data_IF_708239648799
#
_entry.id   IF_708239648799
#
_cell.length_a   1.000
_cell.length_b   1.000
_cell.length_c   1.000
_cell.angle_alpha   90.00
_cell.angle_beta   90.00
_cell.angle_gamma   90.00
#
_symmetry.space_group_name_H-M   'P 1'
#
loop_
_entity.id
_entity.type
_entity.pdbx_description
1 polymer ?
#
# COMPACT_ATOMS: atom_id res chain seq x y z
N UNK A 1 15.16 -8.95 -5.08
CA UNK A 1 16.57 -8.13 -5.96
C UNK A 1 18.05 -8.51 -4.95
N UNK A 2 18.72 -8.23 -5.43
CA UNK A 2 20.08 -8.46 -4.66
C UNK A 2 20.93 -7.26 -4.54
N UNK A 3 21.69 -7.27 -3.22
CA UNK A 3 22.34 -6.02 -3.18
C UNK A 3 23.67 -6.16 -3.84
N UNK A 4 24.70 -5.99 -4.48
CA UNK A 4 25.61 -5.95 -4.88
C UNK A 4 26.67 -4.55 -5.20
N UNK A 5 27.58 -4.26 -4.26
CA UNK A 5 28.56 -2.97 -4.47
C UNK A 5 27.48 -1.44 -4.37
N UNK A 6 26.52 -1.63 -3.31
CA UNK A 6 25.13 -0.62 -2.80
C UNK A 6 24.39 -0.43 -3.98
N UNK A 7 24.40 -1.39 -5.22
CA UNK A 7 23.83 -1.09 -6.56
C UNK A 7 22.71 -2.44 -6.05
N UNK A 8 21.08 -2.21 -6.56
CA UNK A 8 20.10 -3.77 -6.39
C UNK A 8 20.39 -3.79 -8.05
N UNK A 9 20.17 -5.77 -8.35
CA UNK A 9 20.68 -6.14 -9.05
C UNK A 9 19.58 -7.56 -9.08
N UNK A 10 19.49 -8.32 -10.07
CA UNK A 10 18.32 -9.63 -10.10
C UNK A 10 17.37 -9.07 -9.46
N UNK A 11 16.42 -8.57 -9.91
CA UNK A 11 15.06 -7.55 -9.97
C UNK A 11 14.32 -8.28 -10.13
N UNK A 12 12.96 -8.95 -9.16
CA UNK A 12 12.26 -9.73 -9.19
C UNK A 12 10.67 -9.08 -8.96
N UNK A 13 10.01 -9.08 -9.49
CA UNK A 13 8.51 -9.07 -9.33
C UNK A 13 7.91 -9.77 -7.78
N UNK A 14 7.46 -8.35 -6.86
CA UNK A 14 7.06 -8.75 -5.51
C UNK A 14 5.64 -8.89 -5.55
N UNK A 15 4.79 -8.25 -6.56
CA UNK A 15 2.92 -8.47 -6.32
C UNK A 15 2.72 -7.73 -8.29
N UNK A 16 2.26 -8.07 -8.31
CA UNK A 16 1.15 -7.65 -9.74
C UNK A 16 -0.16 -6.78 -9.27
N UNK A 17 -0.24 -5.91 -9.22
CA UNK A 17 -1.50 -5.04 -8.84
C UNK A 17 -2.49 -5.38 -10.34
N UNK A 18 -4.00 -5.65 -9.71
CA UNK A 18 -4.97 -6.13 -11.07
C UNK A 18 -5.94 -5.77 -9.63
N UNK A 19 -7.23 -5.37 -10.15
CA UNK A 19 -7.17 -4.25 -11.60
C UNK A 19 -6.04 -2.98 -11.58
N UNK A 20 -5.60 -2.61 -12.85
CA UNK A 20 -5.22 -1.10 -12.77
C UNK A 20 -3.46 -0.86 -12.74
N UNK A 21 -2.88 -0.29 -11.63
CA UNK A 21 -1.34 -0.08 -11.33
C UNK A 21 -0.96 0.31 -10.25
N UNK A 22 -0.47 0.14 -9.45
CA UNK A 22 0.30 0.73 -8.52
C UNK A 22 0.50 2.05 -8.54
N UNK A 23 0.05 3.18 -7.70
CA UNK A 23 0.98 4.61 -7.65
C UNK A 23 0.85 4.98 -6.45
N UNK A 24 0.52 5.12 -5.43
CA UNK A 24 0.52 5.64 -3.89
C UNK A 24 0.93 4.00 -3.39
N UNK A 25 2.25 3.35 -2.78
CA UNK A 25 2.32 3.07 -1.44
C UNK A 25 2.79 3.28 0.17
N UNK A 26 2.27 2.69 0.46
CA UNK A 26 2.66 2.50 2.23
C UNK A 26 3.20 1.21 2.93
N UNK A 27 3.41 1.53 3.92
CA UNK A 27 4.15 0.27 4.33
C UNK A 27 3.26 0.31 6.14
N UNK A 28 3.14 -0.94 6.18
CA UNK A 28 2.28 -1.06 8.02
C UNK A 28 3.61 -1.71 9.31
N UNK A 29 3.80 -1.54 10.16
CA UNK A 29 4.33 -1.62 11.01
C UNK A 29 4.67 -3.48 11.17
N UNK A 30 3.98 -4.16 10.70
CA UNK A 30 3.78 -5.88 10.50
C UNK A 30 4.62 -6.10 8.92
N UNK A 31 5.11 -4.83 8.55
CA UNK A 31 5.60 -5.03 6.81
C UNK A 31 4.85 -5.20 5.62
N UNK A 32 3.44 -4.83 5.98
CA UNK A 32 2.71 -5.42 4.81
C UNK A 32 2.66 -4.43 4.23
N UNK A 33 2.49 -4.13 2.85
CA UNK A 33 2.89 -3.28 1.27
C UNK A 33 0.90 -3.08 1.42
N UNK A 34 0.68 -1.81 1.51
CA UNK A 34 -0.53 -1.20 0.99
C UNK A 34 -0.88 -0.24 -0.34
N UNK A 35 -0.79 -0.86 -1.36
CA UNK A 35 -0.94 0.02 -2.59
C UNK A 35 -2.18 0.78 -3.09
N UNK A 36 -1.92 1.54 -3.70
CA UNK A 36 -3.54 2.51 -4.25
C UNK A 36 -3.33 1.02 -5.54
N UNK A 37 -4.79 0.89 -6.22
CA UNK A 37 -5.38 0.17 -7.50
C UNK A 37 -6.29 0.63 -8.01
N UNK A 38 -6.93 0.32 -9.09
CA UNK A 38 -8.24 0.75 -9.96
C UNK A 38 -9.59 0.21 -8.79
N UNK A 39 -9.50 -0.52 -7.99
CA UNK A 39 -10.55 -0.88 -7.30
C UNK A 39 -10.88 -0.50 -5.86
N UNK A 40 -9.33 -0.15 -5.51
CA UNK A 40 -9.27 0.86 -4.38
C UNK A 40 -7.73 0.64 -3.69
N UNK A 41 -7.79 0.18 -2.32
CA UNK A 41 -6.53 -0.64 -1.80
C UNK A 41 -6.18 -2.14 -1.90
N UNK A 42 -5.00 -2.53 -2.04
CA UNK A 42 -4.42 -3.39 -1.85
C UNK A 42 -3.31 -3.48 -0.57
N UNK A 43 -3.74 -4.72 -0.03
CA UNK A 43 -3.03 -5.13 1.35
C UNK A 43 -1.82 -6.35 1.47
N UNK A 44 -0.66 -6.26 1.22
CA UNK A 44 0.26 -7.22 0.23
C UNK A 44 1.13 -7.63 1.19
N UNK A 45 1.35 -9.16 2.02
CA UNK A 45 1.89 -9.66 2.79
C UNK A 45 3.29 -9.09 2.70
N UNK A 46 4.45 -9.44 3.47
CA UNK A 46 5.90 -9.30 2.96
C UNK A 46 6.20 -9.88 2.20
N UNK A 47 5.37 -11.47 1.90
CA UNK A 47 6.20 -12.33 1.48
C UNK A 47 5.88 -11.97 -0.18
N UNK A 48 4.42 -10.87 -0.78
CA UNK A 48 4.24 -10.65 -1.81
C UNK A 48 2.78 -11.03 -1.66
N UNK A 49 2.07 -12.34 -1.61
CA UNK A 49 0.82 -12.43 -1.13
C UNK A 49 -0.04 -11.68 -0.69
N UNK A 50 -1.31 -11.36 -2.01
CA UNK A 50 -2.36 -10.37 -1.85
C UNK A 50 -2.76 -10.75 -0.06
N UNK A 51 -2.84 -10.01 1.24
CA UNK A 51 -3.84 -10.51 1.92
C UNK A 51 -5.80 -10.20 2.06
N UNK A 52 -5.75 -9.00 1.39
CA UNK A 52 -7.14 -8.18 1.07
C UNK A 52 -6.97 -7.13 0.83
N UNK A 53 -8.60 -6.38 0.10
CA UNK A 53 -8.69 -5.40 -0.64
C UNK A 53 -9.30 -4.36 0.67
N UNK A 54 -9.29 -3.48 0.33
CA UNK A 54 -10.24 -2.08 0.62
C UNK A 54 -11.26 -1.24 -0.41
N UNK A 55 -12.16 -1.82 -0.50
CA UNK A 55 -12.75 -1.61 -2.11
C UNK A 55 -13.61 0.28 -1.83
N UNK A 56 -13.13 0.94 -2.63
CA UNK A 56 -13.74 1.99 -3.17
C UNK A 56 -14.25 2.21 -4.30
N UNK A 57 -15.26 3.14 -4.87
CA UNK A 57 -15.96 3.52 -5.61
C UNK A 57 -15.07 4.43 -7.06
N UNK A 58 -14.10 4.47 -6.34
CA UNK A 58 -12.80 5.04 -7.64
C UNK A 58 -11.75 4.01 -7.73
N UNK A 59 -10.95 5.35 -8.42
CA UNK A 59 -9.53 4.96 -8.95
C UNK A 59 -8.60 5.35 -7.47
N UNK A 60 -8.36 4.49 -6.87
CA UNK A 60 -6.95 5.15 -6.25
C UNK A 60 -5.98 5.95 -6.40
N UNK A 61 -5.19 7.05 -6.34
CA UNK A 61 -4.06 7.72 -6.45
C UNK A 61 -3.10 7.51 -5.48
N UNK A 62 -3.53 7.39 -4.30
CA UNK A 62 -3.06 7.35 -3.00
C UNK A 62 -3.53 7.11 -1.25
N UNK A 63 -2.29 6.98 -1.07
CA UNK A 63 -2.36 6.47 0.84
C UNK A 63 -1.61 7.11 1.45
N UNK A 64 -2.60 7.02 2.99
CA UNK A 64 -1.39 7.98 4.02
C UNK A 64 -1.87 7.03 5.27
N UNK A 65 -0.79 6.60 6.43
CA UNK A 65 -1.17 6.23 7.32
C UNK A 65 -1.59 7.38 8.27
N UNK A 66 -2.27 8.02 8.84
CA UNK A 66 -2.14 9.22 10.08
C UNK A 66 -3.48 9.26 10.97
N UNK A 67 -3.53 10.05 11.68
CA UNK A 67 -4.93 9.97 13.04
C UNK A 67 -3.79 9.86 14.29
N UNK A 68 -4.22 10.08 15.44
CA UNK A 68 -3.33 10.13 16.92
C UNK A 68 -2.44 8.97 16.72
N UNK A 69 -2.86 8.12 16.62
CA UNK A 69 -2.55 6.40 17.43
C UNK A 69 -2.02 6.06 15.85
N UNK A 70 -2.03 6.80 14.64
CA UNK A 70 -1.11 6.15 13.16
C UNK A 70 -2.25 4.86 12.38
N UNK A 71 -2.91 4.78 12.68
CA UNK A 71 -3.85 3.38 12.35
C UNK A 71 -4.72 3.64 10.96
N UNK A 72 -5.44 5.24 10.98
CA UNK A 72 -6.27 5.54 10.15
C UNK A 72 -5.67 5.73 8.66
N UNK A 73 -6.43 4.51 7.85
CA UNK A 73 -5.80 4.80 6.57
C UNK A 73 -6.51 6.23 5.72
N UNK A 74 -5.74 6.93 4.96
CA UNK A 74 -6.67 8.08 4.01
C UNK A 74 -6.52 7.68 3.08
N UNK A 75 -7.13 7.61 2.11
CA UNK A 75 -7.73 7.40 0.43
C UNK A 75 -7.87 7.94 -0.68
N UNK A 76 -6.80 9.25 -0.97
CA UNK A 76 -6.95 9.87 -2.38
C UNK A 76 -7.89 9.17 -3.96
N UNK A 77 -9.18 9.28 -3.52
CA UNK A 77 -9.34 8.28 -5.09
C UNK A 77 -10.58 9.29 -5.46
N UNK A 78 -10.06 9.66 -7.00
CA UNK A 78 -10.42 10.54 -8.08
C UNK A 78 -10.98 12.06 -7.61
N UNK A 79 -12.22 11.81 -7.53
CA UNK A 79 -12.48 12.91 -6.97
C UNK A 79 -13.11 13.16 -5.49
N UNK A 80 -12.98 12.13 -4.60
CA UNK A 80 -12.77 11.66 -3.58
C UNK A 80 -11.75 11.76 -2.27
N UNK A 81 -12.04 11.77 -0.97
CA UNK A 81 -11.36 11.42 0.33
C UNK A 81 -12.19 10.29 1.03
N UNK A 82 -11.48 9.29 0.87
CA UNK A 82 -11.90 8.01 2.13
C UNK A 82 -11.22 8.30 3.11
N UNK A 83 -11.40 7.77 4.30
CA UNK A 83 -10.59 7.01 5.36
C UNK A 83 -11.32 6.13 6.26
N UNK A 84 -10.31 4.75 6.66
CA UNK A 84 -11.17 3.72 7.10
C UNK A 84 -9.55 3.83 9.06
N UNK A 85 -10.36 3.06 9.63
CA UNK A 85 -9.30 2.52 10.58
C UNK A 85 -9.30 1.32 10.86
N UNK A 86 -7.89 0.94 10.83
CA UNK A 86 -7.29 -0.34 10.82
C UNK A 86 -6.85 -1.18 12.16
N UNK A 87 -6.65 -2.39 11.87
CA UNK A 87 -5.80 -2.79 13.46
C UNK A 87 -4.61 -2.74 13.17
N UNK A 88 -3.83 -1.99 12.18
CA UNK A 88 -2.23 -2.40 12.00
C UNK A 88 -2.01 -0.54 12.27
N UNK A 89 -0.59 0.29 12.01
CA UNK A 89 -0.14 1.03 13.06
C UNK A 89 0.87 1.39 11.31
N UNK A 90 0.54 2.58 10.53
CA UNK A 90 1.55 2.97 9.66
C UNK A 90 2.91 2.88 9.96
N UNK A 91 3.94 2.29 9.29
CA UNK A 91 5.87 2.62 9.61
C UNK A 91 5.46 4.29 9.21
N UNK A 92 6.27 4.66 10.36
CA UNK A 92 6.46 6.12 10.37
C UNK A 92 8.18 6.14 10.43
N UNK A 93 8.70 5.22 9.90
CA UNK A 93 10.43 5.64 9.62
C UNK A 93 10.80 4.82 8.62
N UNK A 94 11.43 5.81 7.85
CA UNK A 94 12.31 4.54 6.93
C UNK A 94 13.59 3.93 7.35
#
# INVERSE_FOLDING_TARGET
FDMVSGRPVNGRVFHTISPGCADGIRCDTDGNLWSSAADGVHCIAPDGRLLGKILVPEIVSNICFGGRAKHRLFITATTSIYSVILNRNGAQWP
#
